data_IF_078928444873
#
_entry.id   IF_078928444873
#
_cell.length_a   1.000
_cell.length_b   1.000
_cell.length_c   1.000
_cell.angle_alpha   90.00
_cell.angle_beta   90.00
_cell.angle_gamma   90.00
#
_symmetry.space_group_name_H-M   'P 1'
#
loop_
_entity.id
_entity.type
_entity.pdbx_description
1 polymer ?
#
# COMPACT_ATOMS: atom_id res chain seq x y z
N UNK A 1 8.28 36.78 -28.43
CA UNK A 1 9.48 35.53 -28.18
C UNK A 1 8.08 34.59 -28.62
N UNK A 2 8.37 33.26 -29.52
CA UNK A 2 7.81 32.79 -30.46
C UNK A 2 6.88 31.31 -29.52
N UNK A 3 5.75 31.97 -29.70
CA UNK A 3 4.50 30.99 -28.97
C UNK A 3 4.35 29.45 -29.25
N UNK A 4 4.55 28.75 -28.41
CA UNK A 4 4.91 27.29 -28.11
C UNK A 4 3.33 26.74 -28.13
N UNK A 5 2.31 26.77 -29.25
CA UNK A 5 1.29 26.36 -29.45
C UNK A 5 1.53 24.42 -29.26
N UNK A 6 1.13 24.16 -27.95
CA UNK A 6 0.87 23.14 -27.58
C UNK A 6 -0.07 21.92 -28.15
N UNK A 7 -0.47 22.17 -29.18
CA UNK A 7 -1.61 22.00 -29.99
C UNK A 7 -3.11 22.27 -29.04
N UNK A 8 -3.06 23.54 -27.70
CA UNK A 8 -4.09 23.97 -27.10
C UNK A 8 -3.97 25.26 -26.81
N UNK A 9 -4.62 25.58 -27.54
CA UNK A 9 -4.51 26.98 -28.13
C UNK A 9 -4.98 27.63 -27.08
N UNK A 10 -4.01 28.79 -26.33
CA UNK A 10 -4.14 29.85 -25.29
C UNK A 10 -5.03 29.06 -24.29
N UNK A 11 -3.74 28.48 -24.09
CA UNK A 11 -3.07 28.39 -21.99
C UNK A 11 -1.98 28.96 -21.67
N UNK A 12 -2.47 29.65 -20.73
CA UNK A 12 -1.14 30.93 -20.59
C UNK A 12 -0.75 30.24 -19.14
N UNK A 13 -0.19 28.94 -19.82
CA UNK A 13 0.98 28.06 -18.86
C UNK A 13 2.13 28.42 -18.91
N UNK A 14 2.47 29.49 -18.41
CA UNK A 14 4.29 29.92 -18.09
C UNK A 14 4.62 28.26 -17.46
N UNK A 15 5.16 27.64 -17.83
CA UNK A 15 6.24 26.78 -18.17
C UNK A 15 6.61 27.43 -16.06
N UNK A 16 6.67 26.53 -15.24
CA UNK A 16 6.86 26.63 -13.66
C UNK A 16 8.72 27.31 -14.57
N UNK A 17 8.78 28.63 -13.72
CA UNK A 17 10.36 29.18 -14.17
C UNK A 17 11.62 27.95 -13.72
N UNK A 18 11.82 27.44 -14.91
CA UNK A 18 12.86 26.27 -14.45
C UNK A 18 14.45 26.80 -14.43
N UNK A 19 15.04 26.30 -14.18
CA UNK A 19 16.35 26.70 -13.79
C UNK A 19 17.19 26.94 -15.56
N UNK A 20 17.77 28.13 -15.68
CA UNK A 20 18.33 28.28 -17.12
C UNK A 20 19.06 27.45 -17.21
N UNK A 21 18.82 26.90 -18.51
CA UNK A 21 19.20 26.03 -19.44
C UNK A 21 18.03 24.26 -19.75
N UNK A 22 17.10 24.19 -18.41
CA UNK A 22 16.19 23.40 -19.19
C UNK A 22 15.31 24.01 -20.05
N UNK A 23 15.92 23.15 -21.38
CA UNK A 23 14.60 23.23 -22.71
C UNK A 23 13.92 22.37 -22.00
N UNK A 24 12.71 22.37 -22.38
CA UNK A 24 11.54 21.74 -22.29
C UNK A 24 11.62 20.83 -23.56
N UNK A 25 11.69 19.37 -23.35
CA UNK A 25 11.77 18.28 -24.43
C UNK A 25 10.51 18.04 -24.97
N UNK A 26 10.45 18.59 -26.23
CA UNK A 26 9.74 17.89 -27.14
C UNK A 26 8.85 16.73 -26.84
N UNK A 27 9.84 15.55 -26.04
CA UNK A 27 9.14 14.15 -25.62
C UNK A 27 8.63 14.31 -24.45
N UNK A 28 7.89 13.67 -23.58
CA UNK A 28 7.23 13.92 -22.61
C UNK A 28 8.31 12.68 -21.94
N UNK A 29 8.68 13.00 -20.76
CA UNK A 29 9.76 11.90 -19.59
C UNK A 29 8.45 11.02 -19.49
N UNK A 30 9.34 9.53 -19.94
CA UNK A 30 8.68 8.14 -19.72
C UNK A 30 8.16 8.29 -18.41
N UNK A 31 7.06 7.56 -18.25
CA UNK A 31 6.23 7.21 -16.74
C UNK A 31 7.20 6.37 -15.88
N UNK A 32 7.95 5.77 -16.10
CA UNK A 32 9.03 5.10 -15.01
C UNK A 32 9.82 5.94 -14.38
N UNK A 33 10.00 7.43 -14.79
CA UNK A 33 10.84 8.34 -14.87
C UNK A 33 9.97 9.32 -14.40
N UNK A 34 8.95 9.56 -14.26
CA UNK A 34 8.13 10.47 -13.43
C UNK A 34 8.42 10.77 -11.84
N UNK A 35 8.45 11.97 -11.60
CA UNK A 35 8.69 12.22 -10.44
C UNK A 35 7.67 12.95 -9.70
N UNK A 36 7.62 13.34 -8.56
CA UNK A 36 7.05 14.14 -7.88
C UNK A 36 7.45 15.40 -7.72
N UNK A 37 7.05 16.41 -8.98
CA UNK A 37 7.73 17.95 -9.67
C UNK A 37 7.03 18.47 -10.51
N UNK A 38 7.06 19.89 -10.28
CA UNK A 38 5.99 20.40 -11.09
C UNK A 38 6.81 20.16 -12.90
N UNK A 39 7.95 19.54 -12.99
CA UNK A 39 8.37 18.67 -14.91
C UNK A 39 7.20 17.50 -14.56
N UNK A 40 7.34 16.63 -13.37
CA UNK A 40 6.70 15.26 -13.75
C UNK A 40 5.24 15.85 -13.76
N UNK A 41 4.68 16.22 -12.92
CA UNK A 41 2.80 16.74 -13.06
C UNK A 41 3.04 17.46 -14.67
N UNK A 42 3.53 18.08 -15.07
CA UNK A 42 3.22 18.56 -16.44
C UNK A 42 3.18 17.34 -17.53
N UNK A 43 4.70 16.62 -17.45
CA UNK A 43 5.00 15.17 -18.77
C UNK A 43 3.60 14.70 -18.53
N UNK A 44 3.31 14.55 -16.97
CA UNK A 44 2.24 13.26 -16.84
C UNK A 44 0.59 13.96 -17.39
N UNK A 45 0.58 15.01 -17.34
CA UNK A 45 -0.44 16.17 -17.96
C UNK A 45 -0.69 15.88 -19.44
N UNK A 46 0.88 16.31 -20.40
CA UNK A 46 1.11 15.88 -21.51
C UNK A 46 0.65 14.19 -21.85
N UNK A 47 0.58 13.72 -21.50
CA UNK A 47 0.18 12.27 -21.71
C UNK A 47 -1.80 11.83 -21.32
N UNK A 48 -1.55 12.10 -20.47
CA UNK A 48 -3.14 12.03 -19.91
C UNK A 48 -4.28 13.09 -19.97
N UNK A 49 -4.23 14.34 -20.11
CA UNK A 49 -4.66 15.45 -20.17
C UNK A 49 -5.05 16.07 -21.70
N UNK A 50 -4.43 16.02 -22.54
CA UNK A 50 -4.32 15.51 -24.39
C UNK A 50 -5.53 14.96 -25.21
N UNK A 51 -7.02 15.15 -24.63
CA UNK A 51 -7.40 13.77 -25.09
C UNK A 51 -8.00 14.50 -26.66
N UNK A 52 -7.83 13.77 -27.72
CA UNK A 52 -7.76 14.54 -29.48
C UNK A 52 -9.36 14.33 -29.33
N UNK A 53 -10.17 13.82 -29.17
CA UNK A 53 -11.72 13.23 -29.42
C UNK A 53 -12.22 14.87 -28.41
N UNK A 54 -11.48 15.02 -27.58
CA UNK A 54 -12.21 16.37 -26.51
C UNK A 54 -11.43 17.11 -26.68
N UNK A 55 -10.76 18.30 -27.45
CA UNK A 55 -9.23 19.13 -26.88
C UNK A 55 -9.84 20.39 -25.57
N UNK A 56 -11.23 20.35 -25.86
CA UNK A 56 -11.38 21.31 -24.60
C UNK A 56 -11.67 20.60 -23.04
N UNK A 57 -11.53 19.81 -22.88
CA UNK A 57 -11.87 19.05 -21.55
C UNK A 57 -11.03 19.20 -20.74
N UNK A 58 -9.66 19.51 -21.03
CA UNK A 58 -8.71 19.98 -20.55
C UNK A 58 -8.68 21.10 -19.43
N UNK A 59 -9.29 22.36 -20.63
CA UNK A 59 -9.14 23.33 -20.06
C UNK A 59 -10.27 24.05 -19.21
N UNK A 60 -11.77 23.10 -19.69
CA UNK A 60 -12.70 23.23 -18.76
C UNK A 60 -12.57 22.66 -17.20
N UNK A 61 -12.07 21.18 -17.25
CA UNK A 61 -11.56 20.89 -15.85
C UNK A 61 -10.15 20.64 -15.29
N UNK A 62 -9.93 21.68 -15.65
CA UNK A 62 -8.37 21.92 -14.95
C UNK A 62 -7.77 21.87 -13.84
N UNK A 63 -8.93 22.35 -13.12
CA UNK A 63 -8.78 22.06 -11.55
C UNK A 63 -8.78 20.72 -11.34
N UNK A 64 -9.66 19.60 -11.58
CA UNK A 64 -10.17 18.32 -11.69
C UNK A 64 -8.38 17.80 -11.66
N UNK A 65 -7.97 18.06 -13.07
CA UNK A 65 -6.98 17.33 -13.95
C UNK A 65 -6.01 17.56 -12.50
N UNK A 66 -5.64 18.54 -12.27
CA UNK A 66 -4.41 18.97 -11.47
C UNK A 66 -4.69 18.04 -10.27
N UNK A 67 -5.49 18.11 -9.34
CA UNK A 67 -6.00 17.17 -8.39
C UNK A 67 -5.93 15.68 -8.55
N UNK A 68 -6.27 15.13 -10.08
CA UNK A 68 -5.71 14.03 -10.04
C UNK A 68 -4.12 13.72 -10.54
N UNK A 69 -3.54 14.77 -10.98
CA UNK A 69 -1.94 14.54 -11.25
C UNK A 69 -1.28 14.56 -9.79
N UNK A 70 -1.79 14.91 -8.63
CA UNK A 70 -1.22 14.37 -7.17
C UNK A 70 -2.11 13.70 -6.62
N UNK A 71 -3.03 12.94 -6.98
CA UNK A 71 -3.30 11.34 -6.71
C UNK A 71 -2.72 10.56 -7.26
N UNK A 72 -2.22 10.80 -8.53
CA UNK A 72 -1.29 9.81 -9.70
C UNK A 72 -0.28 9.39 -8.58
N UNK A 73 0.71 10.55 -8.14
CA UNK A 73 1.55 10.67 -7.60
C UNK A 73 2.29 9.63 -5.78
N UNK A 74 0.93 10.63 -5.20
CA UNK A 74 0.53 10.35 -3.91
C UNK A 74 0.11 8.37 -4.12
N UNK A 75 -0.54 7.95 -5.17
CA UNK A 75 -1.12 6.75 -4.85
C UNK A 75 -0.14 5.69 -4.69
N UNK A 76 -0.53 4.88 -3.04
CA UNK A 76 0.44 3.98 -2.51
C UNK A 76 1.59 4.29 -1.55
N UNK A 77 1.31 6.04 -1.69
CA UNK A 77 2.45 6.48 -0.44
C UNK A 77 1.82 6.55 0.81
N UNK A 78 1.32 5.74 1.00
CA UNK A 78 0.80 5.40 2.67
C UNK A 78 1.14 3.86 3.25
N UNK A 79 1.75 2.93 1.77
CA UNK A 79 1.67 1.66 1.74
C UNK A 79 3.40 1.03 1.49
N UNK A 80 3.86 2.17 1.20
CA UNK A 80 4.94 1.89 0.45
C UNK A 80 6.48 1.56 1.12
N UNK A 81 6.22 1.80 2.47
CA UNK A 81 6.95 1.70 3.42
C UNK A 81 8.06 2.62 3.39
N UNK A 82 8.13 3.11 2.81
CA UNK A 82 8.87 4.37 2.46
C UNK A 82 8.88 5.84 3.34
N UNK A 83 8.28 5.36 4.64
CA UNK A 83 8.01 6.69 5.72
C UNK A 83 8.76 7.08 6.82
N UNK A 84 10.38 6.63 6.75
CA UNK A 84 11.36 6.98 7.88
C UNK A 84 12.40 7.19 6.51
N UNK A 85 13.04 8.55 6.39
CA UNK A 85 13.97 8.98 5.91
C UNK A 85 15.58 8.75 6.83
N UNK A 86 16.41 8.33 5.92
CA UNK A 86 17.65 8.44 6.75
C UNK A 86 17.87 9.72 7.81
N UNK A 87 18.85 9.22 8.71
CA UNK A 87 18.93 10.22 9.54
C UNK A 87 20.11 11.57 9.01
N UNK A 88 19.50 12.56 9.53
CA UNK A 88 20.13 13.75 9.24
C UNK A 88 19.50 14.04 7.22
N UNK A 89 18.53 13.23 6.40
CA UNK A 89 18.08 13.31 5.16
C UNK A 89 16.91 13.57 5.18
N UNK A 90 16.63 13.62 4.12
CA UNK A 90 14.81 14.59 3.29
C UNK A 90 14.23 13.12 3.08
N UNK A 91 13.39 13.19 2.77
CA UNK A 91 12.52 12.33 1.42
C UNK A 91 13.01 12.96 0.29
N UNK A 92 13.18 11.61 -0.84
CA UNK A 92 13.59 11.99 -1.95
C UNK A 92 12.66 12.67 -2.77
N UNK A 93 11.38 12.98 -2.70
CA UNK A 93 10.75 13.73 -3.20
C UNK A 93 10.76 15.01 -3.03
N UNK A 94 11.02 15.53 -1.81
CA UNK A 94 11.59 16.45 -1.45
C UNK A 94 13.08 17.08 -2.23
N UNK A 95 13.95 16.46 -2.45
CA UNK A 95 14.94 16.44 -3.11
C UNK A 95 14.66 16.40 -4.60
N UNK A 96 14.26 15.92 -5.35
CA UNK A 96 13.64 15.67 -6.29
C UNK A 96 12.97 17.31 -6.86
N UNK A 97 11.91 17.67 -5.38
CA UNK A 97 11.32 19.22 -5.78
C UNK A 97 12.53 20.25 -6.00
N UNK A 98 13.44 19.99 -5.05
CA UNK A 98 14.49 21.17 -4.78
C UNK A 98 15.48 21.29 -6.00
N UNK A 99 15.79 19.70 -6.39
CA UNK A 99 16.69 20.19 -7.99
C UNK A 99 16.30 20.35 -8.65
N UNK A 100 14.51 20.06 -9.28
CA UNK A 100 14.07 20.55 -10.57
C UNK A 100 13.34 21.83 -10.46
N UNK A 101 13.52 22.62 -9.38
CA UNK A 101 13.24 24.41 -9.40
C UNK A 101 14.50 25.09 -8.83
N UNK A 102 14.39 26.38 -9.44
CA UNK A 102 15.24 27.06 -9.39
C UNK A 102 15.90 27.24 -7.91
N UNK A 103 16.80 27.96 -7.54
CA UNK A 103 17.63 28.12 -6.56
C UNK A 103 16.70 29.64 -5.97
N UNK A 104 16.59 30.35 -4.72
CA UNK A 104 16.41 31.41 -4.14
C UNK A 104 15.13 31.31 -4.20
N UNK A 105 14.62 32.91 -4.20
CA UNK A 105 12.97 33.25 -4.34
C UNK A 105 12.18 32.70 -5.03
N UNK A 106 12.54 33.02 -6.72
CA UNK A 106 11.67 32.03 -7.75
C UNK A 106 11.31 30.74 -7.45
N UNK A 107 12.47 29.67 -6.94
CA UNK A 107 12.55 28.21 -6.40
C UNK A 107 11.25 28.32 -5.48
N UNK A 108 11.53 28.79 -4.13
CA UNK A 108 11.26 29.20 -2.74
C UNK A 108 9.55 29.51 -3.16
N UNK A 109 9.30 30.48 -3.83
CA UNK A 109 7.55 30.75 -4.64
C UNK A 109 7.14 29.49 -5.17
N UNK A 110 7.94 28.96 -6.02
CA UNK A 110 7.26 28.05 -6.68
C UNK A 110 7.20 26.36 -5.90
N UNK A 111 7.87 26.32 -4.83
CA UNK A 111 7.60 25.37 -4.36
C UNK A 111 6.39 25.49 -3.09
N UNK A 112 6.35 26.44 -2.58
CA UNK A 112 5.17 27.16 -1.94
C UNK A 112 3.95 27.26 -2.63
N UNK A 113 4.08 27.79 -3.62
CA UNK A 113 2.77 27.20 -4.61
C UNK A 113 2.07 25.81 -4.76
N UNK A 114 2.98 24.97 -5.03
CA UNK A 114 2.85 23.55 -5.26
C UNK A 114 2.42 23.10 -3.86
N UNK A 115 2.86 23.57 -2.80
CA UNK A 115 2.52 22.47 -1.28
C UNK A 115 1.41 23.37 -0.97
N UNK A 116 0.62 24.90 -1.71
CA UNK A 116 -0.72 25.48 -1.37
C UNK A 116 -1.48 24.29 -2.03
N UNK A 117 -1.24 23.69 -3.15
CA UNK A 117 -2.16 23.63 -4.08
C UNK A 117 -2.22 21.84 -3.76
N UNK A 118 -1.43 21.43 -3.25
CA UNK A 118 -0.80 19.76 -2.33
C UNK A 118 -2.25 19.86 -1.74
N UNK A 119 -2.04 21.03 -0.51
CA UNK A 119 -2.77 20.92 0.47
C UNK A 119 -4.41 20.88 0.14
N UNK A 120 -4.93 22.17 -0.61
CA UNK A 120 -6.46 22.23 -1.11
C UNK A 120 -6.65 20.84 -1.66
N UNK A 121 -5.75 19.93 -2.31
CA UNK A 121 -6.47 18.47 -2.67
C UNK A 121 -6.53 18.00 -1.83
N UNK A 122 -5.41 17.85 -0.22
CA UNK A 122 -5.87 17.27 0.87
C UNK A 122 -6.93 17.43 1.14
N UNK A 123 -7.55 19.12 1.08
CA UNK A 123 -8.80 19.43 2.23
C UNK A 123 -10.01 18.84 1.30
N UNK A 124 -10.19 19.12 -0.21
CA UNK A 124 -10.82 18.60 -0.93
C UNK A 124 -11.43 17.79 -0.71
N UNK A 125 -10.60 16.41 -0.62
CA UNK A 125 -10.88 15.00 -0.45
C UNK A 125 -10.96 14.58 0.92
N UNK A 126 -10.34 15.65 1.83
CA UNK A 126 -11.57 15.38 3.25
C UNK A 126 -12.86 15.57 3.03
N UNK A 127 -12.78 17.05 2.45
CA UNK A 127 -14.82 17.41 2.44
C UNK A 127 -15.44 16.40 1.57
N UNK A 128 -15.06 15.88 0.82
CA UNK A 128 -15.74 14.80 -0.21
C UNK A 128 -15.83 13.64 0.79
N UNK A 129 -15.12 13.48 1.48
CA UNK A 129 -14.76 11.98 2.47
C UNK A 129 -15.99 12.21 3.69
N UNK A 130 -16.35 13.31 4.29
CA UNK A 130 -17.24 14.32 5.46
C UNK A 130 -18.64 14.20 4.58
N UNK A 131 -18.98 15.22 3.10
CA UNK A 131 -19.95 14.67 2.59
C UNK A 131 -20.96 13.32 2.27
N UNK A 132 -19.60 12.48 1.71
CA UNK A 132 -20.08 11.13 1.52
C UNK A 132 -20.71 10.03 1.77
N UNK A 133 -20.18 10.50 3.91
CA UNK A 133 -20.37 8.99 4.12
C UNK A 133 -20.69 10.22 6.25
N UNK A 134 -20.93 11.26 6.21
CA UNK A 134 -21.64 12.03 7.03
C UNK A 134 -20.21 11.96 8.10
N UNK A 135 -19.22 11.95 8.10
CA UNK A 135 -18.13 12.13 9.03
C UNK A 135 -17.85 13.78 9.59
N UNK A 136 -16.86 13.78 10.44
CA UNK A 136 -16.08 14.96 10.45
C UNK A 136 -14.40 14.47 10.92
N UNK A 137 -13.88 15.55 9.47
CA UNK A 137 -12.45 15.05 9.62
C UNK A 137 -11.22 16.50 9.65
N UNK A 138 -10.44 15.78 10.69
CA UNK A 138 -9.14 17.23 10.86
C UNK A 138 -8.45 16.90 10.80
N UNK A 139 -7.95 17.67 10.05
CA UNK A 139 -6.21 17.83 9.42
C UNK A 139 -5.69 19.08 9.80
N UNK A 140 -4.44 18.82 10.32
CA UNK A 140 -3.19 19.20 10.94
C UNK A 140 -2.14 19.30 10.10
N UNK A 141 -1.86 20.48 9.59
CA UNK A 141 0.01 20.61 8.70
C UNK A 141 0.62 21.83 9.73
N UNK A 142 2.32 21.06 9.45
CA UNK A 142 2.87 22.21 10.17
C UNK A 142 4.08 22.51 8.75
N UNK A 143 4.53 23.42 8.42
CA UNK A 143 5.45 23.50 7.71
C UNK A 143 6.84 23.20 8.34
N UNK A 144 7.81 22.70 8.59
CA UNK A 144 9.46 22.17 8.75
C UNK A 144 9.60 23.59 8.58
N UNK A 145 9.60 24.05 7.50
CA UNK A 145 10.48 25.37 6.74
C UNK A 145 10.13 26.79 7.78
N UNK A 146 10.91 27.76 8.49
CA UNK A 146 10.81 28.79 9.44
C UNK A 146 11.45 30.05 8.47
N UNK A 147 11.35 31.18 8.64
CA UNK A 147 11.66 32.61 8.48
C UNK A 147 13.43 31.98 8.93
N UNK A 148 14.13 32.70 8.22
CA UNK A 148 15.31 32.65 8.75
C UNK A 148 15.88 33.42 10.24
N UNK A 149 16.85 33.09 11.16
CA UNK A 149 16.82 33.15 12.09
C UNK A 149 15.84 33.22 13.32
N UNK A 150 14.43 32.27 13.03
CA UNK A 150 13.66 32.36 13.71
C UNK A 150 13.78 31.21 15.05
N UNK A 151 13.56 31.15 15.83
CA UNK A 151 14.00 30.26 17.27
C UNK A 151 12.56 29.22 16.69
N UNK A 152 13.20 27.56 16.97
CA UNK A 152 12.00 26.46 17.27
C UNK A 152 11.26 26.40 18.24
N UNK A 153 10.42 27.33 18.28
CA UNK A 153 9.68 27.60 19.55
C UNK A 153 7.94 27.61 18.96
N UNK A 154 6.96 27.24 19.80
CA UNK A 154 5.88 27.46 19.21
C UNK A 154 4.78 28.72 18.91
N UNK A 155 5.38 29.40 19.59
CA UNK A 155 5.04 30.77 19.62
C UNK A 155 5.15 31.80 17.48
N UNK A 156 6.10 30.81 17.18
CA UNK A 156 6.52 31.06 15.98
C UNK A 156 6.18 30.45 14.57
N UNK A 157 5.46 29.16 14.86
CA UNK A 157 4.76 28.16 14.38
C UNK A 157 3.65 28.62 14.02
N UNK A 158 3.04 27.88 12.88
CA UNK A 158 1.75 27.77 12.47
C UNK A 158 0.99 26.76 12.06
N UNK A 159 -0.10 26.26 12.17
CA UNK A 159 -0.88 25.42 12.10
C UNK A 159 -1.70 25.49 10.53
N UNK A 160 -1.61 24.87 9.56
CA UNK A 160 -2.84 24.64 8.64
C UNK A 160 -3.51 23.78 9.20
N UNK A 161 -4.74 23.99 9.37
CA UNK A 161 -5.76 22.96 9.49
C UNK A 161 -7.05 22.95 8.94
N UNK A 162 -7.69 21.97 8.55
CA UNK A 162 -8.95 21.86 7.60
C UNK A 162 -10.07 21.21 9.11
N UNK A 163 -10.60 21.91 9.12
CA UNK A 163 -12.16 21.23 9.88
C UNK A 163 -13.26 21.67 9.46
N UNK A 164 -14.49 20.94 9.27
CA UNK A 164 -15.86 21.20 8.99
C UNK A 164 -16.46 22.55 9.49
N UNK A 165 -16.64 23.34 8.34
CA UNK A 165 -17.11 24.97 9.43
C UNK A 165 -18.62 24.34 9.69
N UNK A 166 -19.49 24.05 9.12
CA UNK A 166 -20.67 23.56 9.66
C UNK A 166 -20.65 22.77 11.22
N UNK A 167 -19.31 21.28 11.52
CA UNK A 167 -19.32 21.14 13.01
C UNK A 167 -18.94 21.86 13.86
N UNK A 168 -18.33 23.41 13.36
CA UNK A 168 -17.45 24.46 14.35
C UNK A 168 -18.68 25.07 14.40
N UNK A 169 -20.00 25.55 14.04
CA UNK A 169 -21.13 26.39 13.75
C UNK A 169 -21.83 25.47 14.67
N UNK A 170 -21.95 24.68 14.46
CA UNK A 170 -23.25 23.64 15.34
C UNK A 170 -22.12 23.13 17.11
N UNK A 171 -20.97 23.15 17.14
CA UNK A 171 -20.10 22.81 18.39
C UNK A 171 -19.20 23.61 18.93
N UNK A 172 -20.34 24.60 19.41
CA UNK A 172 -19.28 25.51 20.24
C UNK A 172 -18.69 25.12 21.29
N UNK A 173 -19.48 24.08 21.89
CA UNK A 173 -18.35 23.62 22.93
C UNK A 173 -17.09 22.78 22.93
N UNK A 174 -16.87 22.38 21.80
CA UNK A 174 -16.00 21.42 21.35
C UNK A 174 -14.68 22.95 20.65
N UNK A 175 -15.15 24.17 20.76
CA UNK A 175 -13.92 25.43 20.61
C UNK A 175 -12.76 24.86 21.21
N UNK A 176 -12.28 24.87 22.63
CA UNK A 176 -11.90 24.95 23.58
C UNK A 176 -11.10 23.62 23.33
N UNK A 177 -11.58 22.27 23.16
CA UNK A 177 -10.93 21.04 23.25
C UNK A 177 -9.68 21.54 21.65
N UNK A 178 -10.22 21.99 20.52
CA UNK A 178 -10.24 21.53 19.10
C UNK A 178 -8.92 22.84 19.27
N UNK A 179 -8.84 24.29 20.06
CA UNK A 179 -7.65 24.28 20.45
C UNK A 179 -6.65 24.00 20.85
N UNK A 180 -7.10 23.62 22.21
CA UNK A 180 -5.72 23.02 22.68
C UNK A 180 -5.25 21.08 21.95
N UNK A 181 -5.65 20.70 21.01
CA UNK A 181 -5.46 19.64 19.84
C UNK A 181 -4.49 20.36 19.10
N UNK A 182 -4.62 21.31 18.74
CA UNK A 182 -4.06 22.46 17.85
C UNK A 182 -2.69 22.59 18.62
N UNK A 183 -2.76 23.18 19.73
CA UNK A 183 -1.66 23.91 20.30
C UNK A 183 -0.35 22.75 20.53
N UNK A 184 -1.37 21.74 21.34
CA UNK A 184 -0.27 20.47 21.59
C UNK A 184 0.00 19.77 20.49
N UNK A 185 -0.53 19.78 19.15
CA UNK A 185 0.49 19.02 17.71
C UNK A 185 1.50 20.33 17.64
N UNK A 186 1.07 21.76 17.57
CA UNK A 186 2.60 22.15 17.78
C UNK A 186 3.49 22.56 18.09
N UNK A 187 3.26 22.00 19.31
CA UNK A 187 4.26 21.75 20.76
C UNK A 187 4.98 20.50 20.66
N UNK A 188 4.16 19.32 20.50
CA UNK A 188 4.80 18.08 20.44
C UNK A 188 5.22 17.94 19.10
N UNK A 189 4.63 17.68 17.73
CA UNK A 189 5.22 17.46 16.24
C UNK A 189 5.85 18.95 15.55
N UNK A 190 5.15 20.18 15.81
CA UNK A 190 5.25 21.16 15.25
C UNK A 190 6.91 21.50 15.52
N UNK A 191 7.30 21.63 16.87
CA UNK A 191 8.56 21.95 16.95
C UNK A 191 9.73 21.07 16.78
N UNK A 192 9.27 19.77 17.12
CA UNK A 192 10.26 18.82 16.63
C UNK A 192 10.27 18.63 14.80
N UNK A 193 9.49 18.82 14.01
CA UNK A 193 9.47 18.76 13.05
C UNK A 193 10.34 20.01 12.18
N UNK A 194 10.38 21.16 12.69
CA UNK A 194 11.35 22.48 12.22
C UNK A 194 12.68 22.26 13.00
N UNK A 195 12.84 21.98 13.93
CA UNK A 195 14.29 21.47 14.57
C UNK A 195 15.22 20.03 13.71
N UNK A 196 14.23 19.00 13.52
CA UNK A 196 14.57 18.28 12.08
C UNK A 196 14.74 18.71 11.01
N UNK A 197 13.86 19.67 10.14
CA UNK A 197 14.06 20.40 9.00
C UNK A 197 15.15 21.20 9.09
N UNK A 198 15.71 21.78 9.90
CA UNK A 198 17.18 22.48 10.18
C UNK A 198 18.01 21.80 10.17
N UNK A 199 18.33 20.67 11.33
CA UNK A 199 19.27 19.13 11.50
C UNK A 199 19.74 19.01 9.62
N UNK A 200 18.53 18.55 9.24
CA UNK A 200 18.86 18.01 7.52
C UNK A 200 19.49 19.17 6.85
N UNK A 201 18.72 20.01 6.79
CA UNK A 201 19.39 21.46 6.30
C UNK A 201 20.46 21.80 6.24
N UNK A 202 20.97 21.89 7.58
CA UNK A 202 22.45 21.73 7.95
C UNK A 202 23.51 20.97 7.82
N UNK A 203 23.01 19.54 7.84
CA UNK A 203 23.72 18.37 6.90
C UNK A 203 24.35 18.55 5.71
N UNK A 204 23.08 19.60 4.50
CA UNK A 204 23.63 19.59 3.51
C UNK A 204 24.31 20.73 3.36
N UNK A 205 24.80 21.59 4.39
CA UNK A 205 25.57 22.94 4.06
C UNK A 205 24.34 24.06 3.50
N UNK A 206 23.30 23.91 3.93
CA UNK A 206 22.46 24.59 3.17
C UNK A 206 22.49 25.75 4.18
N UNK A 207 22.48 27.08 3.65
CA UNK A 207 22.38 28.66 4.91
C UNK A 207 21.13 28.64 5.28
N UNK A 208 20.89 28.33 6.64
CA UNK A 208 19.63 28.88 7.54
C UNK A 208 20.00 30.26 7.93
N UNK A 209 21.09 30.90 8.17
CA UNK A 209 21.48 32.30 8.27
C UNK A 209 21.08 33.21 7.38
N UNK A 210 20.23 33.86 6.68
CA UNK A 210 20.17 35.07 6.35
C UNK A 210 20.24 36.21 6.95
N UNK A 211 21.36 37.27 6.56
CA UNK A 211 20.95 38.47 7.05
C UNK A 211 19.45 39.45 6.68
N UNK A 212 18.47 39.50 7.97
CA UNK A 212 17.32 40.15 7.93
C UNK A 212 16.58 40.51 9.12
N UNK A 213 15.72 41.27 9.12
CA UNK A 213 15.18 41.66 10.05
C UNK A 213 14.10 39.80 10.83
N UNK A 214 14.88 39.37 12.10
CA UNK A 214 13.95 38.21 12.83
C UNK A 214 12.26 38.02 12.39
N UNK A 215 12.11 37.02 12.14
CA UNK A 215 10.84 36.69 12.62
C UNK A 215 10.11 37.49 13.68
N UNK A 216 8.69 38.18 13.70
CA UNK A 216 8.07 38.38 14.76
C UNK A 216 7.31 37.43 15.04
N UNK A 217 7.51 37.22 16.89
CA UNK A 217 6.57 36.60 17.37
C UNK A 217 5.02 36.73 17.06
N UNK A 218 4.33 35.50 16.78
CA UNK A 218 3.38 35.56 16.85
C UNK A 218 2.27 36.61 17.70
N UNK A 219 1.46 37.70 16.86
CA UNK A 219 0.38 37.93 17.91
C UNK A 219 -0.23 37.56 18.54
N UNK A 220 -0.85 37.50 20.13
CA UNK A 220 -1.52 36.46 20.31
C UNK A 220 -2.98 36.80 19.96
N UNK A 221 -3.42 35.85 19.81
CA UNK A 221 -4.45 35.49 18.82
C UNK A 221 -5.80 35.77 20.38
N UNK A 222 -6.92 36.55 19.83
CA UNK A 222 -7.77 36.42 21.09
C UNK A 222 -8.74 35.43 20.52
N UNK A 223 -9.22 34.98 19.61
CA UNK A 223 -9.86 33.54 19.79
C UNK A 223 -9.54 32.09 19.51
N UNK A 224 -10.13 31.82 19.82
CA UNK A 224 -10.06 29.96 20.59
C UNK A 224 -9.56 29.57 18.71
N UNK A 225 -10.46 29.42 18.22
CA UNK A 225 -10.52 29.76 16.88
C UNK A 225 -10.77 30.50 15.74
N UNK A 226 -9.54 30.26 15.12
CA UNK A 226 -9.53 31.54 13.97
C UNK A 226 -10.87 31.90 12.76
N UNK A 227 -10.90 33.04 12.38
CA UNK A 227 -11.71 32.67 11.02
C UNK A 227 -10.95 32.07 10.08
N UNK A 228 -11.70 30.73 9.25
CA UNK A 228 -11.63 30.33 8.03
C UNK A 228 -10.95 30.84 7.11
N UNK A 229 -10.41 30.68 5.91
CA UNK A 229 -9.76 31.58 5.01
C UNK A 229 -11.84 31.21 3.94
N UNK A 230 -11.76 32.88 3.19
CA UNK A 230 -13.36 33.32 2.71
C UNK A 230 -14.13 32.21 1.98
N UNK A 231 -14.55 30.95 2.14
CA UNK A 231 -15.52 30.56 1.46
C UNK A 231 -14.68 29.27 1.12
N UNK A 232 -14.03 28.26 2.65
CA UNK A 232 -13.06 27.21 2.38
C UNK A 232 -13.38 26.92 4.23
N UNK A 233 -12.96 25.84 3.88
CA UNK A 233 -12.87 24.87 5.41
C UNK A 233 -11.04 25.23 5.58
N UNK A 234 -10.41 25.81 4.92
CA UNK A 234 -9.13 26.17 5.71
C UNK A 234 -9.26 27.28 6.80
N UNK A 235 -8.25 26.75 8.16
CA UNK A 235 -8.08 27.31 9.44
C UNK A 235 -6.42 27.61 9.54
N UNK A 236 -6.25 28.59 9.71
CA UNK A 236 -4.86 28.76 10.07
C UNK A 236 -4.64 29.27 11.51
N UNK A 237 -4.02 28.58 12.38
CA UNK A 237 -4.24 28.39 13.98
C UNK A 237 -2.35 29.04 14.13
N UNK A 238 -2.03 29.99 14.91
CA UNK A 238 -1.52 30.60 15.29
C UNK A 238 -0.54 30.01 16.33
N UNK A 239 0.81 29.53 16.61
CA UNK A 239 1.02 28.92 17.74
C UNK A 239 0.96 30.06 19.26
N UNK A 240 0.70 29.17 20.28
CA UNK A 240 0.92 30.28 21.61
C UNK A 240 1.74 30.07 22.21
N UNK A 241 2.71 30.68 23.37
CA UNK A 241 3.39 30.30 23.99
C UNK A 241 2.66 29.34 25.37
N UNK A 242 3.39 28.14 26.09
CA UNK A 242 2.59 27.29 26.64
C UNK A 242 2.01 27.75 27.55
N UNK A 243 0.73 27.22 27.82
CA UNK A 243 0.12 27.44 28.84
C UNK A 243 -0.97 28.82 28.50
N UNK A 244 -0.70 29.56 26.99
CA UNK A 244 -1.56 31.27 27.14
C UNK A 244 -2.72 30.31 26.30
N UNK A 245 -2.87 29.27 26.17
CA UNK A 245 -4.30 28.58 25.62
C UNK A 245 -5.31 28.23 26.59
N UNK A 246 -4.72 27.98 27.47
CA UNK A 246 -5.73 27.71 28.93
C UNK A 246 -6.36 29.22 29.66
N UNK A 247 -5.68 29.95 29.41
CA UNK A 247 -5.77 31.30 29.85
C UNK A 247 -7.00 32.24 28.94
N UNK A 248 -7.31 31.58 27.57
CA UNK A 248 -8.24 32.19 26.83
C UNK A 248 -9.38 30.82 26.76
N UNK A 249 -9.16 29.80 27.43
CA UNK A 249 -10.74 29.14 27.59
C UNK A 249 -11.40 29.14 28.46
N UNK A 250 -12.70 30.08 28.45
CA UNK A 250 -13.24 30.50 30.09
C UNK A 250 -13.04 29.44 30.89
N UNK A 251 -12.77 29.28 31.97
CA UNK A 251 -12.97 28.39 32.64
C UNK A 251 -14.39 28.05 33.02
N UNK A 252 -15.35 27.42 32.26
CA UNK A 252 -16.51 26.97 31.80
C UNK A 252 -16.74 26.57 33.44
N UNK A 253 -17.64 26.64 34.28
CA UNK A 253 -17.84 26.42 35.96
C UNK A 253 -18.19 24.78 35.33
N UNK A 254 -17.90 23.69 35.33
CA UNK A 254 -18.14 22.30 34.68
C UNK A 254 -19.23 22.40 34.56
N UNK A 255 -19.61 21.87 33.24
CA UNK A 255 -21.14 21.58 33.20
C UNK A 255 -21.56 20.98 34.05
N UNK A 256 -22.94 21.59 35.15
CA UNK A 256 -23.25 20.88 36.37
C UNK A 256 -23.17 19.08 36.08
N UNK A 257 -22.45 18.56 36.74
CA UNK A 257 -22.45 17.25 36.50
C UNK A 257 -23.53 16.64 36.39
N UNK A 258 -24.29 16.32 35.28
CA UNK A 258 -25.42 15.71 35.02
C UNK A 258 -25.27 14.27 35.88
N UNK A 259 -25.48 14.42 37.08
CA UNK A 259 -25.35 13.02 37.87
C UNK A 259 -26.75 12.50 37.02
N UNK A 260 -26.22 11.44 36.17
CA UNK A 260 -27.09 10.27 35.47
C UNK A 260 -27.14 9.70 36.58
N UNK A 261 -28.49 9.54 37.12
CA UNK A 261 -28.66 8.69 38.72
C UNK A 261 -28.55 7.22 37.92
N UNK A 262 -27.46 6.89 38.70
CA UNK A 262 -26.80 5.75 38.76
C UNK A 262 -27.58 5.05 39.18
N UNK A 263 -28.18 4.53 38.60
CA UNK A 263 -29.75 2.93 38.55
C UNK A 263 -28.25 1.94 38.66
N UNK A 264 -27.42 1.94 39.34
CA UNK A 264 -25.72 1.58 39.52
C UNK A 264 -25.51 0.82 40.58
N UNK A 265 -26.49 0.59 41.85
CA UNK A 265 -26.64 -0.57 42.53
C UNK A 265 -25.76 -2.11 42.28
N UNK A 266 -25.68 -2.33 41.19
CA UNK A 266 -25.24 -2.83 40.34
C UNK A 266 -23.85 -3.13 40.31
N UNK A 267 -22.95 -2.19 39.91
CA UNK A 267 -21.80 -1.40 39.31
C UNK A 267 -20.11 -2.17 40.44
N UNK A 268 -20.45 -2.74 41.33
CA UNK A 268 -19.37 -3.26 42.34
C UNK A 268 -18.61 -4.21 41.01
N UNK A 269 -19.28 -4.74 40.28
CA UNK A 269 -18.07 -5.69 39.16
C UNK A 269 -17.25 -4.88 38.00
N UNK A 270 -18.16 -4.22 37.44
CA UNK A 270 -18.22 -3.06 36.12
C UNK A 270 -16.13 -2.34 36.34
N UNK A 271 -16.04 -1.58 37.56
CA UNK A 271 -14.66 -1.29 37.55
C UNK A 271 -13.59 -2.18 37.97
N UNK A 272 -13.94 -2.54 38.45
CA UNK A 272 -12.82 -4.23 38.47
C UNK A 272 -12.48 -4.99 37.28
N UNK A 273 -13.58 -4.86 36.44
CA UNK A 273 -13.44 -5.90 35.17
C UNK A 273 -12.83 -4.95 34.06
N UNK A 274 -12.83 -3.85 34.12
CA UNK A 274 -12.44 -2.64 33.25
C UNK A 274 -10.56 -2.42 33.80
N UNK A 275 -10.55 -2.29 35.00
CA UNK A 275 -9.45 -2.56 35.34
C UNK A 275 -8.19 -3.82 35.04
N UNK A 276 -9.13 -4.80 35.64
CA UNK A 276 -8.76 -5.85 35.04
C UNK A 276 -8.11 -6.46 33.24
N UNK A 277 -9.22 -5.54 32.49
CA UNK A 277 -9.22 -5.64 31.78
C UNK A 277 -8.09 -4.77 31.12
N UNK A 278 -7.71 -3.38 31.28
CA UNK A 278 -6.57 -2.93 30.70
C UNK A 278 -5.50 -3.44 31.65
N UNK A 279 -5.15 -3.95 32.30
CA UNK A 279 -4.08 -4.72 33.18
C UNK A 279 -3.65 -5.85 32.12
N UNK A 280 -4.62 -6.59 31.24
CA UNK A 280 -4.62 -7.88 30.68
C UNK A 280 -3.66 -6.86 28.99
N UNK A 281 -4.14 -5.70 28.79
CA UNK A 281 -4.19 -5.57 27.51
C UNK A 281 -2.39 -5.16 27.35
N UNK A 282 -2.08 -4.09 28.71
CA UNK A 282 -0.54 -3.94 29.11
C UNK A 282 0.33 -5.58 29.17
N UNK A 283 -0.53 -6.30 29.47
CA UNK A 283 0.31 -7.51 29.30
C UNK A 283 0.55 -8.28 28.28
N UNK A 284 -0.42 -8.40 27.19
CA UNK A 284 -0.35 -8.64 25.99
C UNK A 284 0.21 -7.62 25.00
N UNK A 285 0.73 -6.55 25.47
CA UNK A 285 1.14 -5.64 24.35
C UNK A 285 3.08 -6.08 25.00
N UNK A 286 3.11 -6.36 26.20
CA UNK A 286 4.58 -6.94 26.53
C UNK A 286 4.69 -8.03 26.04
N UNK A 287 4.26 -9.11 26.16
CA UNK A 287 3.93 -10.05 25.18
C UNK A 287 4.46 -10.14 23.98
N UNK A 288 3.86 -9.28 23.32
CA UNK A 288 3.90 -9.52 21.60
C UNK A 288 5.31 -8.43 21.26
N UNK A 289 5.44 -7.44 22.13
CA UNK A 289 6.81 -6.52 22.01
C UNK A 289 8.38 -7.89 22.26
N UNK A 290 7.89 -8.64 23.22
CA UNK A 290 8.85 -9.83 23.80
C UNK A 290 8.92 -11.24 22.17
N UNK A 291 7.60 -11.20 21.83
CA UNK A 291 7.62 -11.92 20.30
C UNK A 291 8.29 -11.41 18.96
N UNK A 292 8.13 -10.36 19.22
CA UNK A 292 9.10 -9.11 17.87
C UNK A 292 10.23 -9.31 18.10
N UNK A 293 10.96 -9.08 18.96
CA UNK A 293 12.30 -9.29 19.61
C UNK A 293 12.76 -11.03 19.36
N UNK A 294 11.94 -11.60 19.82
CA UNK A 294 12.04 -13.57 19.77
C UNK A 294 12.33 -13.42 18.42
N UNK A 295 11.61 -12.96 17.07
CA UNK A 295 11.62 -13.12 15.49
C UNK A 295 12.90 -12.11 15.12
N UNK A 296 13.14 -10.69 15.75
CA UNK A 296 14.50 -10.19 14.96
C UNK A 296 16.01 -11.40 15.54
N UNK A 297 16.13 -11.72 16.82
CA UNK A 297 16.84 -12.49 17.38
C UNK A 297 16.69 -13.97 16.10
N UNK A 298 15.81 -14.11 15.89
CA UNK A 298 15.96 -15.69 14.45
C UNK A 298 16.21 -15.08 13.37
N UNK A 299 15.47 -14.27 12.85
CA UNK A 299 16.18 -13.36 11.58
C UNK A 299 18.07 -13.54 11.64
N UNK A 300 18.17 -12.98 12.82
CA UNK A 300 19.65 -12.43 12.94
C UNK A 300 20.24 -14.28 12.94
N UNK A 301 20.10 -15.46 13.27
CA UNK A 301 20.60 -16.12 13.35
C UNK A 301 20.33 -17.08 12.20
N UNK A 302 19.23 -16.72 11.47
CA UNK A 302 18.67 -17.02 10.11
C UNK A 302 20.13 -16.95 9.13
N UNK A 303 19.97 -15.22 8.79
CA UNK A 303 21.12 -14.51 8.07
C UNK A 303 22.97 -15.21 8.60
N UNK A 304 23.27 -15.75 9.67
CA UNK A 304 24.50 -16.43 10.54
C UNK A 304 24.20 -17.91 9.50
N UNK A 305 23.48 -18.91 9.69
CA UNK A 305 23.13 -20.04 9.39
C UNK A 305 23.21 -19.86 7.77
N UNK A 306 22.48 -18.63 6.91
CA UNK A 306 22.89 -18.84 5.12
C UNK A 306 24.46 -17.85 4.61
N UNK A 307 24.65 -17.43 5.65
CA UNK A 307 26.54 -17.62 5.62
C UNK A 307 27.24 -18.50 5.72
N UNK A 308 27.04 -19.48 6.63
CA UNK A 308 27.84 -20.74 6.91
C UNK A 308 27.41 -21.57 5.70
N UNK A 309 26.04 -21.64 5.44
CA UNK A 309 26.03 -22.38 4.61
C UNK A 309 26.69 -22.68 2.89
N UNK A 310 26.97 -20.66 2.63
CA UNK A 310 27.15 -20.68 1.33
C UNK A 310 28.26 -20.65 1.52
N UNK A 311 29.36 -20.60 2.97
CA UNK A 311 30.82 -21.12 3.14
C UNK A 311 30.87 -22.09 2.81
N UNK A 312 30.38 -23.24 3.18
CA UNK A 312 30.54 -24.60 2.96
C UNK A 312 30.08 -24.93 1.69
N UNK A 313 29.53 -24.80 0.98
CA UNK A 313 29.60 -24.76 -0.55
C UNK A 313 30.18 -24.15 -0.87
N UNK A 314 30.93 -23.08 -1.00
CA UNK A 314 32.49 -22.64 -1.71
C UNK A 314 33.57 -23.21 -1.44
N UNK A 315 33.90 -24.22 -0.38
CA UNK A 315 34.89 -24.90 0.48
C UNK A 315 34.50 -26.43 -0.57
N UNK A 316 33.28 -26.63 -0.29
CA UNK A 316 33.05 -27.65 -1.02
C UNK A 316 33.44 -28.07 -2.90
N UNK A 317 32.90 -26.83 -3.10
CA UNK A 317 33.34 -26.28 -4.55
C UNK A 317 34.90 -26.21 -4.85
N UNK A 318 35.52 -26.09 -4.09
CA UNK A 318 37.39 -25.66 -3.90
C UNK A 318 38.04 -27.21 -3.84
N UNK A 319 37.09 -28.35 -2.91
CA UNK A 319 37.73 -29.50 -3.08
C UNK A 319 37.50 -30.65 -3.82
N UNK A 320 36.12 -29.92 -5.07
CA UNK A 320 36.05 -30.73 -5.79
C UNK A 320 37.29 -30.47 -7.02
N UNK A 321 37.63 -29.28 -7.06
CA UNK A 321 38.19 -28.55 -8.19
C UNK A 321 39.33 -29.60 -7.77
N UNK A 322 40.33 -29.24 -6.86
CA UNK A 322 41.37 -30.32 -6.12
C UNK A 322 41.39 -31.46 -6.77
N UNK A 323 40.58 -32.19 -6.54
CA UNK A 323 40.31 -33.73 -6.74
C UNK A 323 40.24 -33.70 -7.98
N UNK A 324 39.61 -32.93 -8.85
CA UNK A 324 39.89 -33.51 -10.06
C UNK A 324 41.38 -32.92 -10.75
N UNK A 325 41.87 -31.98 -10.41
CA UNK A 325 42.91 -31.59 -10.92
C UNK A 325 44.02 -32.67 -10.28
N UNK A 326 43.94 -32.99 -9.32
CA UNK A 326 44.91 -34.55 -8.49
C UNK A 326 44.37 -35.96 -9.81
N UNK A 327 43.61 -36.04 -10.08
CA UNK A 327 42.73 -36.95 -11.34
C UNK A 327 43.48 -36.46 -12.60
N UNK A 328 43.68 -35.60 -12.36
CA UNK A 328 44.10 -34.99 -14.07
C UNK A 328 45.46 -35.76 -14.40
N UNK A 329 46.29 -35.24 -13.20
CA UNK A 329 47.51 -35.34 -12.59
C UNK A 329 47.84 -36.87 -12.89
N UNK A 330 47.27 -37.90 -11.97
CA UNK A 330 47.67 -38.80 -12.07
C UNK A 330 47.66 -40.24 -12.85
N UNK A 331 46.35 -39.12 -13.87
CA UNK A 331 46.38 -39.80 -15.27
C UNK A 331 47.65 -39.65 -16.15
N UNK A 332 48.36 -38.68 -15.65
CA UNK A 332 49.65 -38.17 -16.96
C UNK A 332 51.04 -39.09 -16.40
N UNK A 333 50.67 -39.70 -14.82
CA UNK A 333 51.83 -40.33 -14.41
C UNK A 333 51.59 -42.17 -13.97
N UNK A 334 50.40 -42.48 -15.23
CA UNK A 334 50.45 -43.78 -15.43
C UNK A 334 51.70 -44.53 -16.01
N UNK A 335 52.75 -45.07 -16.14
CA UNK A 335 53.66 -45.69 -17.14
C UNK A 335 52.78 -46.16 -18.33
N UNK A 336 53.13 -45.93 -19.35
CA UNK A 336 52.50 -46.61 -20.52
C UNK A 336 53.06 -48.20 -20.29
N UNK A 337 51.95 -49.17 -19.63
CA UNK A 337 51.67 -50.81 -19.76
C UNK A 337 51.73 -51.05 -20.75
N UNK A 338 52.39 -51.14 -21.43
CA UNK A 338 52.35 -52.22 -23.27
C UNK A 338 51.42 -53.12 -23.05
N UNK A 339 50.49 -52.70 -23.25
CA UNK A 339 49.34 -53.89 -23.55
C UNK A 339 49.84 -54.97 -24.54
N UNK A 340 50.42 -55.86 -24.33
CA UNK A 340 50.81 -56.73 -25.49
C UNK A 340 49.35 -56.98 -26.02
N UNK A 341 49.12 -56.98 -27.21
CA UNK A 341 47.73 -56.70 -28.31
C UNK A 341 48.10 -58.45 -28.60
N UNK A 342 47.09 -58.94 -28.11
CA UNK A 342 46.40 -60.52 -27.90
C UNK A 342 44.91 -60.10 -29.54
N UNK A 343 45.14 -61.01 -30.55
CA UNK A 343 44.85 -60.66 -31.50
C UNK A 343 43.29 -61.48 -31.14
N UNK A 344 41.99 -60.67 -30.99
CA UNK A 344 40.67 -61.38 -30.73
C UNK A 344 40.16 -62.13 -32.21
N UNK A 345 39.94 -63.12 -31.67
CA UNK A 345 39.53 -64.09 -33.35
C UNK A 345 38.22 -63.37 -33.49
N UNK A 346 37.64 -64.18 -34.67
CA UNK A 346 36.34 -63.20 -35.77
C UNK A 346 35.05 -64.32 -35.15
N UNK A 347 34.29 -63.69 -34.83
CA UNK A 347 32.85 -64.28 -34.54
C UNK A 347 31.98 -63.94 -35.65
N UNK A 348 31.58 -65.16 -35.96
CA UNK A 348 30.54 -65.34 -37.20
C UNK A 348 28.96 -64.65 -36.80
N UNK A 349 28.06 -64.70 -37.98
CA UNK A 349 26.83 -64.36 -37.53
C UNK A 349 25.61 -65.33 -37.34
N UNK A 350 25.41 -65.46 -36.86
CA UNK A 350 24.05 -66.33 -35.85
C UNK A 350 23.22 -66.21 -36.37
N UNK A 351 21.95 -66.11 -36.77
CA UNK A 351 20.60 -66.18 -37.53
C UNK A 351 19.93 -66.69 -35.65
N UNK A 352 18.82 -65.95 -35.45
CA UNK A 352 17.48 -66.72 -35.29
C UNK A 352 16.31 -65.72 -34.52
N UNK A 353 15.04 -65.48 -34.51
CA UNK A 353 14.36 -64.69 -34.12
C UNK A 353 13.42 -65.33 -33.50
N UNK A 354 12.38 -64.12 -32.44
CA UNK A 354 12.01 -64.51 -31.20
C UNK A 354 10.76 -65.05 -30.89
N UNK A 355 10.32 -65.68 -29.70
CA UNK A 355 8.99 -65.16 -29.57
C UNK A 355 8.65 -64.84 -27.66
N UNK A 356 7.40 -64.50 -27.37
CA UNK A 356 6.93 -64.36 -26.34
C UNK A 356 6.91 -64.10 -24.93
N UNK A 357 6.17 -62.85 -25.09
CA UNK A 357 5.42 -62.29 -23.87
C UNK A 357 4.91 -63.03 -22.69
N UNK A 358 5.02 -63.04 -21.15
CA UNK A 358 4.72 -63.66 -20.00
C UNK A 358 4.89 -63.06 -19.28
N UNK A 359 3.69 -62.61 -18.12
CA UNK A 359 3.49 -61.59 -16.99
C UNK A 359 3.46 -61.71 -15.77
N UNK A 360 4.29 -61.05 -14.89
CA UNK A 360 4.52 -61.23 -13.32
C UNK A 360 3.20 -61.51 -12.17
N UNK A 361 2.92 -62.37 -11.49
CA UNK A 361 1.81 -62.40 -10.43
C UNK A 361 2.80 -61.92 -9.13
N UNK A 362 1.61 -61.24 -8.35
CA UNK A 362 0.53 -61.54 -7.33
C UNK A 362 0.21 -60.62 -6.59
N UNK A 363 -1.54 -61.17 -6.44
CA UNK A 363 -2.21 -60.59 -5.14
C UNK A 363 -2.32 -61.76 -4.09
N UNK A 364 -2.58 -61.19 -3.05
CA UNK A 364 -2.92 -61.72 -1.35
C UNK A 364 -3.63 -61.03 -1.19
N UNK A 365 -4.92 -61.65 -1.61
CA UNK A 365 -6.41 -61.06 -0.74
C UNK A 365 -6.15 -62.24 0.67
N UNK A 366 -6.92 -61.54 1.65
CA UNK A 366 -7.58 -62.69 2.74
C UNK A 366 -9.02 -61.38 3.07
N UNK A 367 -9.57 -63.09 3.06
CA UNK A 367 -11.13 -62.67 2.71
C UNK A 367 -11.62 -63.29 4.71
N UNK A 368 -12.58 -62.59 5.03
CA UNK A 368 -13.09 -63.20 6.67
C UNK A 368 -14.72 -63.29 6.63
N UNK A 369 -15.22 -64.25 6.20
CA UNK A 369 -16.87 -64.33 6.73
C UNK A 369 -17.09 -64.26 7.98
N UNK A 370 -18.36 -64.47 8.43
CA UNK A 370 -19.43 -64.65 8.48
C UNK A 370 -20.68 -64.23 9.66
N UNK A 371 -21.64 -63.90 9.55
CA UNK A 371 -22.71 -64.30 10.52
C UNK A 371 -24.03 -63.48 11.21
N UNK A 372 -25.05 -63.21 10.67
CA UNK A 372 -26.14 -62.40 11.35
C UNK A 372 -26.67 -62.94 12.73
N UNK A 373 -28.32 -62.17 13.26
CA UNK A 373 -28.95 -61.31 12.63
C UNK A 373 -29.40 -60.57 13.95
N UNK A 374 -29.82 -59.37 14.21
CA UNK A 374 -31.66 -59.11 14.67
C UNK A 374 -32.23 -57.81 13.96
N UNK A 375 -33.57 -58.21 13.93
CA UNK A 375 -34.47 -56.83 13.75
C UNK A 375 -34.60 -55.11 14.90
N UNK A 376 -34.90 -54.72 13.50
CA UNK A 376 -35.60 -54.06 13.89
C UNK A 376 -35.84 -52.42 12.58
N UNK A 377 -37.16 -52.65 12.28
CA UNK A 377 -37.79 -51.82 11.31
C UNK A 377 -37.69 -50.01 11.28
N UNK A 378 -37.16 -49.30 10.22
CA UNK A 378 -37.78 -48.27 9.77
C UNK A 378 -37.80 -48.29 8.68
N UNK A 379 -39.07 -47.49 7.74
CA UNK A 379 -39.09 -46.88 6.56
C UNK A 379 -38.00 -45.71 5.50
N UNK A 380 -37.13 -46.49 4.51
CA UNK A 380 -36.33 -45.31 3.53
C UNK A 380 -37.07 -45.70 2.63
N UNK A 381 -37.44 -44.45 2.09
CA UNK A 381 -38.01 -44.01 0.72
C UNK A 381 -36.69 -43.72 -0.39
N UNK A 382 -37.17 -45.11 -1.82
CA UNK A 382 -36.36 -44.89 -2.87
C UNK A 382 -35.83 -43.13 -3.49
N UNK A 383 -34.28 -43.18 -2.76
CA UNK A 383 -33.75 -41.19 -3.56
C UNK A 383 -33.69 -41.86 -5.21
N UNK A 384 -33.78 -40.52 -6.23
CA UNK A 384 -33.91 -40.72 -7.34
C UNK A 384 -31.98 -40.48 -7.67
N UNK A 385 -31.34 -40.30 -8.92
CA UNK A 385 -30.33 -39.87 -9.03
C UNK A 385 -29.92 -38.88 -9.22
N UNK A 386 -28.75 -38.44 -8.27
CA UNK A 386 -28.35 -37.51 -7.85
C UNK A 386 -28.15 -36.06 -8.76
N UNK A 387 -28.43 -34.80 -8.60
CA UNK A 387 -28.40 -34.00 -9.23
C UNK A 387 -27.41 -33.30 -9.50
N UNK A 388 -26.11 -34.01 -9.12
CA UNK A 388 -24.42 -33.13 -9.15
C UNK A 388 -23.91 -33.83 -10.41
N UNK A 389 -24.18 -34.78 -10.93
CA UNK A 389 -23.92 -34.92 -12.26
C UNK A 389 -23.88 -34.20 -13.59
N UNK A 390 -25.55 -33.83 -13.50
CA UNK A 390 -26.16 -32.57 -14.36
C UNK A 390 -25.51 -31.22 -14.54
N UNK A 391 -25.10 -30.53 -12.98
CA UNK A 391 -24.33 -29.68 -13.06
C UNK A 391 -22.86 -29.03 -13.78
N UNK A 392 -22.58 -30.29 -13.64
CA UNK A 392 -20.55 -30.11 -14.32
C UNK A 392 -20.24 -30.04 -16.05
N UNK A 393 -21.46 -30.98 -17.03
CA UNK A 393 -21.51 -30.97 -18.01
C UNK A 393 -21.86 -29.23 -18.08
N UNK A 394 -22.89 -28.60 -17.77
CA UNK A 394 -23.49 -27.52 -17.97
C UNK A 394 -22.45 -26.33 -17.90
N UNK A 395 -21.34 -26.60 -17.47
CA UNK A 395 -20.20 -25.36 -16.53
C UNK A 395 -19.78 -25.55 -17.53
N UNK A 396 -18.96 -26.71 -18.25
CA UNK A 396 -17.94 -26.54 -18.73
C UNK A 396 -18.50 -26.36 -20.28
N UNK A 397 -19.73 -26.35 -20.10
CA UNK A 397 -20.43 -25.60 -21.76
C UNK A 397 -20.02 -24.38 -21.36
N UNK A 398 -20.61 -23.94 -20.53
CA UNK A 398 -20.78 -22.38 -19.92
C UNK A 398 -19.23 -21.55 -19.97
N UNK A 399 -18.26 -22.19 -19.01
CA UNK A 399 -17.05 -21.67 -19.53
C UNK A 399 -16.55 -21.52 -21.04
N UNK A 400 -16.91 -22.47 -21.89
CA UNK A 400 -16.40 -22.42 -23.16
C UNK A 400 -17.06 -21.79 -24.20
N UNK A 401 -18.12 -21.36 -23.93
CA UNK A 401 -19.73 -20.61 -24.17
C UNK A 401 -18.75 -18.90 -24.26
N UNK A 402 -18.35 -18.64 -23.14
CA UNK A 402 -17.73 -17.53 -22.69
C UNK A 402 -16.54 -16.92 -22.64
N UNK A 403 -15.36 -18.31 -23.57
CA UNK A 403 -14.33 -17.71 -23.50
C UNK A 403 -13.39 -17.73 -22.54
N UNK A 404 -13.91 -18.17 -21.22
CA UNK A 404 -13.41 -18.07 -19.95
C UNK A 404 -12.37 -19.55 -19.53
N UNK A 405 -12.40 -20.36 -20.22
CA UNK A 405 -10.81 -21.07 -20.30
C UNK A 405 -9.89 -21.24 -19.49
N UNK A 406 -9.12 -20.00 -19.90
CA UNK A 406 -8.24 -19.50 -18.51
C UNK A 406 -7.98 -19.48 -17.32
N UNK A 407 -9.39 -19.23 -16.87
CA UNK A 407 -10.08 -19.27 -15.55
C UNK A 407 -10.62 -20.32 -15.46
N UNK A 408 -10.90 -21.29 -15.86
CA UNK A 408 -11.77 -22.69 -15.58
C UNK A 408 -11.39 -23.65 -14.04
N UNK A 409 -10.44 -22.87 -14.30
CA UNK A 409 -9.36 -23.93 -12.47
C UNK A 409 -10.31 -22.93 -11.66
N UNK A 410 -10.10 -22.03 -11.38
CA UNK A 410 -10.22 -20.78 -10.64
C UNK A 410 -11.94 -21.12 -10.30
N UNK A 411 -12.75 -20.89 -11.36
CA UNK A 411 -13.78 -20.53 -11.50
C UNK A 411 -14.32 -22.30 -10.61
N UNK A 412 -14.01 -23.37 -11.06
CA UNK A 412 -14.11 -24.65 -10.28
C UNK A 412 -14.15 -24.86 -8.67
N UNK A 413 -12.85 -24.23 -8.77
CA UNK A 413 -12.69 -24.11 -7.34
C UNK A 413 -13.39 -22.99 -6.14
N UNK A 414 -14.08 -21.87 -7.06
CA UNK A 414 -14.95 -21.35 -5.95
C UNK A 414 -16.16 -22.00 -6.15
N UNK A 415 -16.48 -22.85 -7.02
CA UNK A 415 -17.43 -23.69 -7.10
C UNK A 415 -17.54 -24.60 -6.00
N UNK A 416 -16.49 -24.97 -5.74
CA UNK A 416 -16.56 -26.34 -4.48
C UNK A 416 -16.31 -25.70 -3.23
N UNK A 417 -16.17 -24.46 -3.17
CA UNK A 417 -15.80 -23.66 -2.12
C UNK A 417 -17.77 -22.95 -1.52
N UNK A 418 -18.35 -22.80 -2.74
CA UNK A 418 -19.49 -21.80 -2.20
C UNK A 418 -20.52 -23.00 -2.63
N UNK A 419 -21.11 -23.34 -1.03
CA UNK A 419 -22.28 -24.45 -0.95
C UNK A 419 -23.76 -23.71 -1.43
N UNK A 420 -23.79 -22.67 -2.08
CA UNK A 420 -24.99 -22.09 -2.57
C UNK A 420 -24.97 -22.12 -3.87
N UNK A 421 -26.12 -22.17 -4.31
CA UNK A 421 -26.71 -22.46 -5.78
C UNK A 421 -26.68 -21.20 -6.34
N UNK A 422 -26.91 -20.32 -5.73
CA UNK A 422 -27.37 -18.80 -6.14
C UNK A 422 -25.96 -18.52 -6.88
N UNK A 423 -24.89 -18.56 -6.72
CA UNK A 423 -23.39 -18.24 -7.37
C UNK A 423 -23.78 -18.43 -9.05
N UNK A 424 -24.36 -19.40 -9.23
CA UNK A 424 -24.30 -19.93 -10.87
C UNK A 424 -25.16 -18.71 -11.30
N UNK A 425 -26.88 -18.41 -11.04
CA UNK A 425 -27.10 -17.12 -11.25
C UNK A 425 -26.84 -16.16 -11.68
N UNK A 426 -25.75 -15.71 -10.03
CA UNK A 426 -25.36 -14.35 -10.27
C UNK A 426 -24.31 -14.13 -11.21
N UNK A 427 -23.39 -15.41 -11.43
CA UNK A 427 -22.21 -15.11 -12.64
C UNK A 427 -23.43 -14.58 -14.40
N UNK A 428 -24.18 -15.16 -14.36
CA UNK A 428 -25.35 -15.42 -15.36
C UNK A 428 -25.83 -13.78 -15.35
N UNK A 429 -26.34 -13.37 -14.41
CA UNK A 429 -26.64 -11.74 -14.22
C UNK A 429 -25.84 -11.00 -14.26
N UNK A 430 -24.63 -11.05 -13.93
CA UNK A 430 -23.30 -10.22 -14.09
C UNK A 430 -23.50 -10.37 -15.80
N UNK A 431 -23.22 -11.02 -16.02
CA UNK A 431 -22.62 -11.21 -17.58
C UNK A 431 -23.73 -10.69 -18.45
N UNK A 432 -24.98 -10.93 -18.21
CA UNK A 432 -26.34 -10.16 -18.61
C UNK A 432 -25.89 -8.21 -18.46
N UNK A 433 -25.45 -8.01 -17.73
CA UNK A 433 -24.82 -6.45 -17.47
C UNK A 433 -23.75 -5.82 -17.39
N UNK A 434 -23.47 -6.97 -18.62
CA UNK A 434 -21.74 -6.06 -19.23
C UNK A 434 -22.32 -5.73 -20.39
N UNK A 435 -22.68 -4.44 -21.10
CA UNK A 435 -23.15 -3.88 -22.03
C UNK A 435 -21.96 -4.18 -23.18
N UNK A 436 -22.10 -4.73 -24.13
CA UNK A 436 -21.31 -4.12 -25.35
C UNK A 436 -19.68 -4.18 -25.88
N UNK A 437 -18.97 -5.15 -24.85
CA UNK A 437 -17.34 -4.26 -25.03
C UNK A 437 -16.72 -5.83 -25.60
N UNK A 438 -16.74 -6.00 -26.24
CA UNK A 438 -15.61 -7.21 -27.16
C UNK A 438 -14.36 -7.23 -25.89
N UNK A 439 -14.73 -8.49 -25.71
CA UNK A 439 -13.14 -8.88 -24.89
C UNK A 439 -11.90 -9.60 -25.40
N UNK A 440 -11.46 -8.77 -26.41
CA UNK A 440 -10.70 -8.83 -26.82
C UNK A 440 -9.21 -8.61 -25.61
N UNK A 441 -9.00 -9.31 -24.64
CA UNK A 441 -7.71 -9.39 -23.52
C UNK A 441 -8.23 -9.78 -22.18
N UNK A 442 -8.27 -10.58 -21.44
CA UNK A 442 -8.10 -11.16 -20.47
C UNK A 442 -7.09 -10.69 -19.72
N UNK A 443 -7.16 -9.83 -18.85
CA UNK A 443 -5.94 -9.38 -17.61
C UNK A 443 -6.25 -8.97 -16.89
N UNK A 444 -5.83 -9.89 -15.93
CA UNK A 444 -6.01 -9.20 -14.55
C UNK A 444 -6.86 -8.59 -13.31
N UNK A 445 -7.41 -7.62 -14.02
CA UNK A 445 -9.07 -7.32 -13.69
C UNK A 445 -10.02 -8.01 -13.32
N UNK A 446 -10.30 -8.90 -14.10
CA UNK A 446 -11.60 -9.87 -13.57
C UNK A 446 -11.18 -10.67 -12.99
N UNK A 447 -10.23 -11.17 -12.64
CA UNK A 447 -9.49 -11.90 -11.67
C UNK A 447 -9.81 -11.25 -10.48
N UNK A 448 -9.27 -10.42 -10.58
CA UNK A 448 -9.37 -9.23 -9.24
C UNK A 448 -10.73 -9.08 -8.62
N UNK A 449 -11.72 -8.51 -9.34
CA UNK A 449 -13.19 -8.68 -9.14
C UNK A 449 -13.73 -9.58 -8.54
N UNK A 450 -13.32 -11.42 -9.17
CA UNK A 450 -13.73 -12.08 -8.67
C UNK A 450 -13.42 -13.07 -7.60
N UNK A 451 -12.24 -12.32 -6.86
CA UNK A 451 -11.34 -12.90 -5.44
C UNK A 451 -11.86 -11.57 -4.93
N UNK A 452 -12.85 -10.47 -4.74
CA UNK A 452 -13.02 -9.87 -4.25
C UNK A 452 -14.90 -9.96 -3.34
N UNK A 453 -15.30 -10.37 -5.44
CA UNK A 453 -16.78 -10.92 -4.76
C UNK A 453 -16.58 -12.47 -3.44
N UNK A 454 -15.86 -13.02 -3.98
CA UNK A 454 -15.32 -14.79 -2.84
C UNK A 454 -15.33 -14.09 -1.85
N UNK A 455 -14.35 -13.11 -1.62
CA UNK A 455 -13.71 -12.29 0.08
C UNK A 455 -15.11 -11.85 0.52
N UNK A 456 -15.33 -10.85 0.07
CA UNK A 456 -16.57 -9.86 0.63
C UNK A 456 -18.00 -10.77 0.77
N UNK A 457 -18.61 -11.15 -0.54
CA UNK A 457 -20.03 -11.70 -0.55
C UNK A 457 -19.98 -13.28 -0.10
N UNK A 458 -19.09 -13.91 -0.43
CA UNK A 458 -18.93 -15.15 0.34
C UNK A 458 -18.49 -15.73 1.56
N UNK A 459 -17.89 -14.79 1.88
CA UNK A 459 -17.15 -15.16 3.01
C UNK A 459 -16.19 -16.49 3.49
N UNK A 460 -15.43 -16.30 2.19
CA UNK A 460 -14.30 -17.33 2.02
C UNK A 460 -13.15 -16.49 2.82
N UNK A 461 -12.29 -17.17 3.71
CA UNK A 461 -10.59 -15.90 3.64
C UNK A 461 -9.86 -16.13 2.98
N UNK A 462 -9.09 -15.25 2.91
CA UNK A 462 -7.69 -15.27 2.15
C UNK A 462 -6.93 -16.15 2.10
N UNK A 463 -7.00 -16.88 3.02
CA UNK A 463 -6.14 -18.18 3.24
C UNK A 463 -6.40 -19.25 2.80
N UNK A 464 -7.60 -19.54 2.61
CA UNK A 464 -8.52 -20.38 2.21
C UNK A 464 -8.50 -20.51 0.42
N UNK A 465 -8.28 -18.76 0.37
CA UNK A 465 -7.85 -19.00 -1.50
C UNK A 465 -6.67 -18.91 -2.08
N UNK A 466 -5.83 -18.80 -1.08
CA UNK A 466 -3.90 -18.83 -1.15
C UNK A 466 -3.49 -20.41 -1.27
N UNK A 467 -4.08 -21.32 -0.69
CA UNK A 467 -3.94 -22.92 -0.40
C UNK A 467 -4.18 -23.55 -1.19
N UNK A 468 -4.98 -22.94 -2.57
CA UNK A 468 -5.73 -23.46 -3.51
C UNK A 468 -4.77 -23.30 -4.73
N UNK A 469 -4.77 -22.06 -4.85
CA UNK A 469 -3.92 -21.47 -6.00
C UNK A 469 -2.38 -20.88 -6.03
N UNK A 470 -1.58 -22.24 -5.65
CA UNK A 470 -0.09 -22.54 -5.14
C UNK A 470 0.42 -21.78 -6.49
N UNK A 471 0.35 -21.50 -8.13
CA UNK A 471 0.31 -21.32 -9.30
C UNK A 471 0.06 -20.82 -10.33
N UNK A 472 -0.87 -20.13 -9.51
CA UNK A 472 -1.62 -18.19 -10.58
C UNK A 472 -1.19 -16.94 -10.57
#
# INVERSE_FOLDING_TARGET
MPSYDWGIPGLPFCPPPFRDGYELSAVPTPFSRLKFSPIGLFDLRRRLGVLPAEPTIFKQFQARFRTADFGWFASGASTDGQHIPAPNSFFPEFDNLRQTLPIGRVGNEARKALQEEVQHAVFDLATLWDRTFGGATMIMHVEGTTVPNTPALVQYLRCATYLPPSFIADNPASHGPIARIVQTFLESVGVPTVQKWRANANARGWPLMQPGPGAHVNAPSTTLIPQPAPNSAHYKFLGHPVGAIDDLIPTTTAPPVIIIPDDDDDLNGSTLDFMQHMERLDYAEMEAEERLQRIHQLEEQEGILVSQVAALEAALTREREVNTDLRAASRLNMPARSQVYQPRPPQTPSRHPPPYSGPSPNASRLLSATSTPYHATHHVTTASPSRHAANRTELDACISSYGLEPLAAAIKVMMRLSRSVKWYEELIKWNHRGSGVELGGCNGRSLAVIFSYAVHDLRISRSQIYEFLPNV
#
